data_IF_144747009929
#
_entry.id   IF_144747009929
#
_cell.length_a   1.000
_cell.length_b   1.000
_cell.length_c   1.000
_cell.angle_alpha   90.00
_cell.angle_beta   90.00
_cell.angle_gamma   90.00
#
_symmetry.space_group_name_H-M   'P 1'
#
loop_
_entity.id
_entity.type
_entity.pdbx_description
1 polymer ?
#
# COMPACT_ATOMS: atom_id res chain seq x y z
N UNK A 1 -28.21 -36.31 10.92
CA UNK A 1 -29.44 -37.47 10.23
C UNK A 1 -30.31 -36.83 9.37
N UNK A 2 -30.79 -35.27 9.78
CA UNK A 2 -32.00 -34.68 9.07
C UNK A 2 -31.27 -33.87 7.63
N UNK A 3 -29.98 -33.41 7.96
CA UNK A 3 -29.16 -32.84 6.61
C UNK A 3 -29.20 -33.70 5.64
N UNK A 4 -28.78 -35.25 5.78
CA UNK A 4 -28.24 -36.17 4.84
C UNK A 4 -30.22 -36.58 3.85
N UNK A 5 -31.35 -36.66 4.65
CA UNK A 5 -32.43 -36.98 4.38
C UNK A 5 -32.75 -36.04 2.96
N UNK A 6 -32.17 -34.77 2.79
CA UNK A 6 -32.60 -33.73 1.70
C UNK A 6 -31.74 -33.17 1.09
N UNK A 7 -30.68 -34.18 0.53
CA UNK A 7 -29.26 -33.54 -0.31
C UNK A 7 -28.87 -32.72 -0.76
N UNK A 8 -29.67 -32.28 -2.01
CA UNK A 8 -29.86 -31.46 -2.86
C UNK A 8 -30.55 -30.05 -1.82
N UNK A 9 -30.94 -29.49 -1.02
CA UNK A 9 -31.71 -28.10 -0.21
C UNK A 9 -30.37 -27.97 0.13
N UNK A 10 -29.85 -28.85 0.93
CA UNK A 10 -28.35 -28.72 1.84
C UNK A 10 -27.27 -28.58 1.16
N UNK A 11 -26.98 -28.86 0.28
CA UNK A 11 -25.78 -28.25 -1.04
C UNK A 11 -26.65 -26.86 -1.56
N UNK A 12 -27.63 -26.95 -1.61
CA UNK A 12 -27.77 -25.86 -2.16
C UNK A 12 -27.63 -24.19 -1.22
N UNK A 13 -28.08 -24.69 -0.09
CA UNK A 13 -27.85 -23.94 1.38
C UNK A 13 -26.38 -23.76 1.45
N UNK A 14 -25.47 -24.78 1.42
CA UNK A 14 -24.15 -24.25 2.02
C UNK A 14 -23.52 -23.84 0.80
N UNK A 15 -23.39 -24.35 -0.65
CA UNK A 15 -23.02 -23.39 -1.67
C UNK A 15 -23.45 -22.02 -1.54
N UNK A 16 -24.46 -21.66 -1.41
CA UNK A 16 -25.22 -20.22 -1.51
C UNK A 16 -24.65 -19.04 -0.62
N UNK A 17 -24.37 -20.30 1.24
CA UNK A 17 -23.41 -19.48 1.91
C UNK A 17 -22.01 -19.26 1.82
N UNK A 18 -21.24 -20.49 1.29
CA UNK A 18 -20.06 -20.22 0.73
C UNK A 18 -19.56 -19.58 -0.59
N UNK A 19 -20.39 -19.36 -1.22
CA UNK A 19 -20.20 -18.44 -2.23
C UNK A 19 -20.20 -16.54 -1.69
N UNK A 20 -21.48 -16.57 -0.83
CA UNK A 20 -22.24 -14.85 -0.09
C UNK A 20 -21.22 -14.44 0.40
N UNK A 21 -20.41 -15.51 1.53
CA UNK A 21 -19.68 -15.20 2.41
C UNK A 21 -18.28 -15.17 2.11
N UNK A 22 -17.95 -16.00 1.68
CA UNK A 22 -16.43 -15.81 0.47
C UNK A 22 -16.20 -15.11 -0.13
N UNK A 23 -17.26 -14.69 -1.19
CA UNK A 23 -16.40 -13.70 -1.95
C UNK A 23 -16.66 -12.20 -1.22
N UNK A 24 -18.03 -11.85 -0.40
CA UNK A 24 -17.31 -10.69 1.19
C UNK A 24 -16.23 -10.96 1.82
N UNK A 25 -15.42 -11.96 2.34
CA UNK A 25 -14.69 -12.37 2.63
C UNK A 25 -13.30 -12.31 1.61
N UNK A 26 -13.22 -12.06 0.46
CA UNK A 26 -12.19 -12.24 -0.33
C UNK A 26 -12.32 -10.64 -0.56
N UNK A 27 -12.78 -9.93 -0.59
CA UNK A 27 -13.08 -8.60 -0.96
C UNK A 27 -12.69 -7.50 0.07
N UNK A 28 -13.10 -8.04 1.38
CA UNK A 28 -12.87 -7.09 2.69
C UNK A 28 -11.43 -7.63 2.70
N UNK A 29 -10.62 -8.35 2.16
CA UNK A 29 -9.32 -9.13 2.57
C UNK A 29 -8.66 -8.13 1.87
N UNK A 30 -8.92 -7.90 0.44
CA UNK A 30 -8.31 -6.55 -0.50
C UNK A 30 -8.51 -5.44 0.12
N UNK A 31 -9.71 -5.26 0.55
CA UNK A 31 -10.21 -3.52 1.18
C UNK A 31 -9.10 -3.40 2.38
N UNK A 32 -8.79 -4.06 3.08
CA UNK A 32 -8.09 -4.12 4.09
C UNK A 32 -6.87 -4.17 3.91
N UNK A 33 -6.16 -5.27 3.10
CA UNK A 33 -4.72 -4.77 2.53
C UNK A 33 -4.10 -3.59 2.05
N UNK A 34 -5.19 -3.03 1.24
CA UNK A 34 -5.36 -1.92 0.05
C UNK A 34 -5.63 -0.64 0.82
N UNK A 35 -6.67 -0.34 1.88
CA UNK A 35 -6.78 0.77 2.30
C UNK A 35 -7.19 1.01 3.54
N UNK A 36 -6.45 0.17 4.34
CA UNK A 36 -6.34 -0.33 5.99
C UNK A 36 -5.01 -0.69 6.63
N UNK A 37 -4.43 -1.54 5.62
CA UNK A 37 -3.43 -1.69 6.32
C UNK A 37 -1.97 -0.56 6.62
N UNK A 38 -1.47 -0.37 7.62
CA UNK A 38 -0.78 0.50 8.25
C UNK A 38 0.56 -0.17 7.68
N UNK A 39 1.73 0.71 7.16
CA UNK A 39 3.32 0.57 7.01
C UNK A 39 3.63 -0.50 8.17
N UNK A 40 4.33 -1.11 7.74
CA UNK A 40 5.16 -1.94 9.29
C UNK A 40 6.38 -1.23 9.94
N UNK A 41 6.13 -0.08 10.32
CA UNK A 41 7.26 0.71 10.97
C UNK A 41 6.41 1.38 12.33
N UNK A 42 7.41 2.14 13.12
CA UNK A 42 6.97 2.60 14.66
C UNK A 42 6.13 3.78 14.28
N UNK A 43 5.00 3.78 15.20
CA UNK A 43 4.11 4.69 14.83
C UNK A 43 3.48 5.53 13.31
N UNK A 44 3.28 4.55 12.99
CA UNK A 44 2.67 4.77 11.49
C UNK A 44 1.80 5.91 11.22
N UNK A 45 0.85 6.40 12.22
CA UNK A 45 0.23 7.33 11.90
C UNK A 45 0.63 8.97 12.50
N UNK A 46 2.02 9.47 13.14
CA UNK A 46 2.82 10.54 12.71
C UNK A 46 2.81 10.77 11.38
N UNK A 47 3.54 9.49 10.64
CA UNK A 47 3.40 9.70 8.99
C UNK A 47 2.27 10.67 7.83
N UNK A 48 2.65 11.27 7.50
CA UNK A 48 2.23 12.27 6.50
C UNK A 48 2.87 12.18 5.11
N UNK A 49 1.69 12.10 4.05
CA UNK A 49 2.63 12.42 2.83
C UNK A 49 2.40 13.51 2.31
N UNK A 50 2.75 14.18 1.79
CA UNK A 50 3.16 15.60 1.12
C UNK A 50 2.84 15.51 -0.59
N UNK A 51 1.82 16.59 -0.70
CA UNK A 51 1.51 16.88 -2.23
C UNK A 51 1.76 18.15 -2.91
N UNK A 52 2.33 18.46 -3.79
CA UNK A 52 2.55 19.89 -4.44
C UNK A 52 1.34 19.98 -5.67
N UNK A 53 0.08 20.02 -5.67
CA UNK A 53 -1.08 20.10 -6.86
C UNK A 53 -0.99 21.54 -7.34
N UNK A 54 -1.57 21.55 -8.57
CA UNK A 54 -1.21 22.54 -9.26
C UNK A 54 -0.49 22.84 -10.75
N UNK A 55 -0.30 23.96 -10.95
CA UNK A 55 0.58 24.27 -12.52
C UNK A 55 2.03 23.15 -11.88
N UNK A 56 2.55 22.65 -13.38
CA UNK A 56 4.08 22.08 -12.96
C UNK A 56 4.78 22.24 -13.99
N UNK A 57 5.34 23.40 -14.29
CA UNK A 57 5.74 24.03 -16.22
C UNK A 57 7.35 23.11 -16.05
N UNK A 58 7.42 22.55 -16.77
CA UNK A 58 8.66 21.83 -17.07
C UNK A 58 8.35 20.15 -17.08
N UNK A 59 9.54 19.73 -16.82
CA UNK A 59 8.95 17.96 -17.17
C UNK A 59 8.48 16.93 -15.48
N UNK A 60 8.00 16.37 -16.03
CA UNK A 60 6.80 15.47 -14.98
C UNK A 60 7.08 14.23 -15.04
N UNK A 61 7.65 13.43 -14.37
CA UNK A 61 8.07 11.90 -14.30
C UNK A 61 7.02 11.51 -12.87
N UNK A 62 5.62 11.00 -12.86
CA UNK A 62 5.53 9.88 -12.20
C UNK A 62 5.79 8.83 -11.87
N UNK A 63 4.83 7.93 -11.07
CA UNK A 63 5.09 6.58 -10.89
C UNK A 63 3.49 5.57 -10.12
N UNK A 64 4.30 4.40 -9.76
CA UNK A 64 3.09 3.83 -8.63
C UNK A 64 2.35 4.65 -7.38
N UNK A 65 3.42 5.35 -6.98
CA UNK A 65 3.75 6.27 -5.78
C UNK A 65 2.71 7.26 -5.75
N UNK A 66 2.06 7.57 -6.86
CA UNK A 66 0.88 8.65 -7.03
C UNK A 66 0.85 9.10 -8.01
N UNK A 67 -0.18 9.96 -8.28
CA UNK A 67 0.00 10.81 -9.54
C UNK A 67 0.98 11.98 -9.79
N UNK A 68 0.85 12.81 -11.02
CA UNK A 68 1.96 13.92 -10.97
C UNK A 68 1.69 15.53 -10.22
N UNK A 69 0.52 14.89 -9.53
CA UNK A 69 -0.09 16.00 -9.00
C UNK A 69 0.61 16.14 -7.70
N UNK A 70 1.32 15.39 -6.94
CA UNK A 70 1.72 15.06 -5.53
C UNK A 70 3.42 14.91 -5.85
N UNK A 71 3.98 15.53 -6.83
CA UNK A 71 5.42 15.26 -6.72
C UNK A 71 6.12 16.32 -6.86
N UNK A 72 7.73 16.43 -6.49
CA UNK A 72 8.30 18.06 -6.27
C UNK A 72 9.43 17.59 -7.17
N UNK A 73 9.99 18.79 -7.58
CA UNK A 73 11.87 18.74 -7.51
C UNK A 73 12.54 18.11 -6.55
N UNK A 74 13.45 18.29 -6.61
CA UNK A 74 14.45 17.65 -5.85
C UNK A 74 14.96 18.52 -5.23
N UNK A 75 15.22 20.07 -5.41
CA UNK A 75 15.62 21.30 -4.88
C UNK A 75 14.63 21.60 -4.07
N UNK A 76 13.63 21.69 -3.87
CA UNK A 76 12.26 21.49 -3.52
C UNK A 76 12.10 20.89 -2.40
N UNK A 77 12.32 19.68 -2.37
CA UNK A 77 12.85 19.00 -1.38
C UNK A 77 13.51 19.12 -0.32
N UNK A 78 14.80 19.27 -0.88
CA UNK A 78 15.84 19.98 -0.14
C UNK A 78 15.64 20.96 0.63
N UNK A 79 14.89 22.07 0.10
CA UNK A 79 15.28 23.21 0.76
C UNK A 79 14.03 23.53 1.75
N UNK A 80 12.37 22.45 1.90
CA UNK A 80 11.81 21.90 2.52
C UNK A 80 12.62 21.29 3.82
N UNK A 81 13.34 20.09 3.67
CA UNK A 81 13.96 19.29 4.31
C UNK A 81 14.84 20.39 5.71
N UNK A 82 15.96 21.30 4.79
CA UNK A 82 16.56 21.90 5.78
C UNK A 82 15.91 22.79 6.40
N UNK A 83 14.79 23.79 5.96
CA UNK A 83 14.33 24.46 6.60
C UNK A 83 12.84 24.28 7.93
N UNK A 84 12.50 22.59 7.66
CA UNK A 84 11.17 22.93 8.18
C UNK A 84 11.76 22.16 9.64
N UNK A 85 10.48 22.71 10.47
CA UNK A 85 10.69 22.59 12.23
C UNK A 85 9.67 21.79 12.54
N UNK A 86 8.20 21.34 11.89
CA UNK A 86 7.43 20.57 12.98
C UNK A 86 7.48 19.02 12.38
N UNK A 87 8.57 18.49 11.72
CA UNK A 87 8.72 17.37 11.23
C UNK A 87 9.98 16.63 11.84
N UNK A 88 9.81 15.29 12.83
CA UNK A 88 11.23 14.79 13.07
C UNK A 88 12.10 14.34 12.12
N UNK A 89 11.65 14.30 10.61
CA UNK A 89 12.11 13.53 9.60
C UNK A 89 11.35 14.07 8.54
N UNK A 90 11.78 14.42 7.00
CA UNK A 90 11.62 14.81 6.03
C UNK A 90 12.47 13.82 5.15
N UNK A 91 11.40 13.12 4.20
CA UNK A 91 12.23 12.01 3.07
C UNK A 91 11.57 12.28 1.80
N UNK A 92 12.40 11.91 0.97
CA UNK A 92 11.79 11.56 -0.66
C UNK A 92 12.45 10.39 -1.07
N UNK A 93 11.71 9.72 -2.00
CA UNK A 93 11.79 8.30 -2.71
C UNK A 93 11.18 8.60 -4.08
N UNK A 94 11.74 7.47 -5.10
CA UNK A 94 11.29 6.92 -6.09
C UNK A 94 11.63 5.85 -6.45
N UNK A 95 10.54 5.12 -7.24
CA UNK A 95 10.69 3.86 -7.66
C UNK A 95 11.39 3.41 -8.53
N UNK A 96 12.03 2.63 -8.93
CA UNK A 96 13.17 2.65 -10.06
C UNK A 96 13.30 0.50 -10.23
N UNK A 97 12.70 0.74 -11.94
CA UNK A 97 13.06 -0.41 -12.41
C UNK A 97 14.43 -0.60 -12.67
N UNK A 98 15.26 -1.35 -12.65
CA UNK A 98 16.53 -1.69 -13.06
C UNK A 98 17.15 -3.37 -13.17
N UNK A 99 18.13 -3.31 -14.19
CA UNK A 99 18.74 -4.37 -14.89
C UNK A 99 19.94 -4.51 -13.71
N UNK A 100 19.96 -5.86 -12.83
CA UNK A 100 20.81 -6.20 -11.99
C UNK A 100 21.67 -7.41 -12.23
N UNK A 101 23.01 -7.35 -11.40
CA UNK A 101 23.79 -8.88 -11.79
C UNK A 101 24.23 -8.84 -10.20
N UNK A 102 24.05 -10.42 -10.46
CA UNK A 102 24.69 -10.70 -8.83
C UNK A 102 25.47 -11.82 -9.28
N UNK A 103 27.09 -12.28 -8.88
CA UNK A 103 27.63 -13.23 -9.50
C UNK A 103 27.52 -13.62 -10.71
N UNK A 104 27.44 -12.45 -11.64
CA UNK A 104 27.40 -12.50 -13.25
C UNK A 104 26.02 -13.19 -13.29
N UNK A 105 24.96 -13.23 -13.49
CA UNK A 105 23.69 -13.89 -13.44
C UNK A 105 22.63 -12.44 -13.11
N UNK A 106 22.14 -12.20 -14.61
CA UNK A 106 21.66 -11.08 -14.98
C UNK A 106 19.85 -11.44 -14.82
N UNK A 107 19.00 -10.11 -13.99
CA UNK A 107 18.23 -10.04 -13.48
C UNK A 107 17.18 -8.96 -13.95
N UNK A 108 15.84 -8.67 -14.15
CA UNK A 108 14.87 -7.44 -13.96
C UNK A 108 14.56 -7.08 -12.63
N UNK A 109 15.00 -6.33 -12.14
CA UNK A 109 14.49 -6.17 -10.69
C UNK A 109 13.67 -4.63 -10.38
N UNK A 110 12.68 -4.61 -9.30
CA UNK A 110 12.31 -3.30 -8.70
C UNK A 110 13.35 -2.72 -7.87
N UNK A 111 13.70 -1.84 -7.48
CA UNK A 111 14.18 -0.90 -6.66
C UNK A 111 13.86 0.17 -6.56
N UNK A 112 14.46 1.03 -5.38
CA UNK A 112 13.73 2.06 -4.47
C UNK A 112 14.72 3.27 -4.58
N UNK A 113 14.75 4.32 -5.35
CA UNK A 113 16.04 5.31 -4.68
C UNK A 113 15.20 6.36 -3.61
N UNK A 114 15.98 6.28 -2.68
CA UNK A 114 15.84 6.80 -1.58
C UNK A 114 16.74 8.08 -1.11
N UNK A 115 16.33 8.82 -0.24
CA UNK A 115 17.20 10.33 0.32
C UNK A 115 17.83 9.58 1.61
N UNK A 116 18.68 10.18 2.29
CA UNK A 116 19.38 9.64 3.35
C UNK A 116 18.76 9.74 4.47
N UNK A 117 17.97 10.62 4.80
CA UNK A 117 16.93 10.48 5.43
C UNK A 117 15.57 9.45 5.78
N UNK A 118 15.50 8.69 4.62
CA UNK A 118 14.60 7.98 4.67
C UNK A 118 14.43 6.84 5.78
N UNK A 119 15.29 6.15 6.23
CA UNK A 119 15.13 5.11 7.00
C UNK A 119 15.20 6.04 8.24
N UNK A 120 16.03 7.15 8.71
CA UNK A 120 15.81 7.74 9.67
C UNK A 120 14.33 7.93 10.13
N UNK A 121 13.62 8.51 9.07
CA UNK A 121 12.35 9.09 8.95
C UNK A 121 11.20 8.25 9.43
N UNK A 122 11.34 7.04 8.82
CA UNK A 122 10.84 5.53 9.42
C UNK A 122 10.98 4.77 10.55
N UNK A 123 12.08 5.49 11.36
CA UNK A 123 12.86 4.78 12.77
C UNK A 123 12.92 3.29 12.21
N UNK A 124 13.62 2.89 11.31
CA UNK A 124 13.60 1.75 10.72
C UNK A 124 14.78 1.14 11.26
N UNK A 125 15.05 0.30 11.83
CA UNK A 125 16.25 -0.78 12.13
C UNK A 125 16.76 -1.67 11.10
N UNK A 126 18.18 -1.76 10.64
CA UNK A 126 18.83 -2.97 9.64
C UNK A 126 18.55 -4.16 10.39
N UNK A 127 17.90 -5.28 9.58
CA UNK A 127 18.46 -6.59 9.73
C UNK A 127 19.47 -7.32 10.18
N UNK A 128 20.61 -6.78 9.29
CA UNK A 128 22.39 -7.39 8.97
C UNK A 128 23.05 -5.60 7.89
N UNK A 129 23.58 -5.32 8.95
CA UNK A 129 24.82 -4.55 8.63
C UNK A 129 24.21 -3.04 9.26
N UNK A 130 24.24 -2.09 8.21
CA UNK A 130 23.56 -0.62 8.48
C UNK A 130 22.47 -0.30 7.03
N UNK A 131 21.57 0.83 7.60
CA UNK A 131 20.50 1.43 6.60
C UNK A 131 21.36 2.27 5.80
N UNK A 132 20.90 2.79 4.41
CA UNK A 132 21.47 4.22 4.30
C UNK A 132 20.89 5.45 4.88
N UNK A 133 22.16 6.31 5.09
CA UNK A 133 22.38 7.61 6.12
C UNK A 133 22.19 8.56 5.33
N UNK A 134 21.97 9.88 5.66
CA UNK A 134 22.09 11.30 5.25
C UNK A 134 23.36 11.48 4.40
N UNK A 135 24.55 10.87 5.20
CA UNK A 135 25.88 10.92 4.39
C UNK A 135 25.91 10.00 2.90
N UNK A 136 25.15 9.08 3.15
CA UNK A 136 25.36 8.03 1.82
C UNK A 136 24.73 8.94 0.69
N UNK A 137 23.87 10.04 1.06
CA UNK A 137 23.29 11.20 -0.09
C UNK A 137 23.57 11.67 -0.35
N UNK A 138 24.83 12.95 0.14
CA UNK A 138 25.06 13.97 0.01
C UNK A 138 25.80 14.21 -0.88
N UNK A 139 26.72 13.95 -1.33
CA UNK A 139 27.67 13.97 -2.88
C UNK A 139 26.55 12.98 -3.82
N UNK A 140 25.89 13.87 -5.19
CA UNK A 140 25.95 13.55 -6.21
C UNK A 140 26.86 12.53 -7.08
N UNK A 141 26.40 10.65 -7.21
CA UNK A 141 27.16 10.52 -7.69
C UNK A 141 28.13 9.45 -6.88
N UNK A 142 28.13 9.85 -5.80
CA UNK A 142 29.36 9.32 -4.85
C UNK A 142 29.49 8.32 -4.55
N UNK A 143 28.10 8.04 -4.31
CA UNK A 143 28.20 6.47 -2.84
C UNK A 143 27.74 5.50 -3.47
N UNK A 144 27.98 4.59 -4.09
CA UNK A 144 27.60 3.57 -4.93
C UNK A 144 27.64 2.24 -3.54
N UNK A 145 26.72 2.86 -2.44
CA UNK A 145 26.28 1.33 -1.85
C UNK A 145 24.86 1.32 -1.54
N UNK A 146 24.08 0.01 -1.28
CA UNK A 146 22.77 -0.83 -1.76
C UNK A 146 22.70 -1.09 -0.46
N UNK A 147 20.81 -1.17 -0.39
CA UNK A 147 20.73 -2.03 0.94
C UNK A 147 19.86 -2.81 0.59
N UNK A 148 19.46 -4.07 0.27
CA UNK A 148 18.69 -5.69 0.25
C UNK A 148 17.21 -4.70 0.46
N UNK A 149 16.61 -5.27 0.25
CA UNK A 149 15.30 -5.91 1.00
C UNK A 149 15.54 -7.32 1.85
N UNK A 150 14.59 -7.41 2.67
CA UNK A 150 14.79 -8.63 4.02
C UNK A 150 13.98 -10.04 3.31
N UNK A 151 13.03 -10.13 2.37
CA UNK A 151 12.90 -10.99 1.37
C UNK A 151 13.53 -11.20 0.07
N UNK A 152 14.41 -10.43 -0.95
CA UNK A 152 15.50 -10.79 -1.47
C UNK A 152 16.67 -11.09 -1.06
N UNK A 153 17.15 -11.02 0.43
CA UNK A 153 18.67 -11.17 0.93
C UNK A 153 17.81 -12.95 0.98
N UNK A 154 16.73 -13.03 1.71
CA UNK A 154 16.66 -14.39 1.92
C UNK A 154 16.38 -15.16 0.99
N UNK A 155 15.46 -14.82 -0.33
CA UNK A 155 15.25 -15.27 -1.49
C UNK A 155 16.68 -15.79 -2.22
N UNK A 156 17.15 -14.70 -2.56
CA UNK A 156 18.71 -14.69 -3.58
C UNK A 156 19.99 -14.94 -2.49
N UNK A 157 19.99 -14.83 -1.08
CA UNK A 157 21.07 -15.25 -0.46
C UNK A 157 20.66 -16.47 0.34
N UNK A 158 19.77 -16.45 0.49
CA UNK A 158 19.34 -17.77 1.35
C UNK A 158 19.67 -17.28 2.95
N UNK A 159 19.48 -15.87 3.19
CA UNK A 159 19.66 -15.57 4.66
C UNK A 159 21.16 -15.58 4.72
N UNK A 160 22.21 -15.41 4.04
CA UNK A 160 23.59 -15.60 4.27
C UNK A 160 24.29 -14.31 4.92
N UNK A 161 24.83 -14.10 6.31
CA UNK A 161 25.32 -12.47 6.62
C UNK A 161 26.33 -12.43 5.82
N UNK A 162 27.34 -13.05 5.00
CA UNK A 162 28.17 -12.94 4.48
C UNK A 162 27.96 -11.93 3.04
N UNK A 163 26.50 -11.78 3.19
CA UNK A 163 26.65 -10.90 1.91
C UNK A 163 26.58 -9.48 1.87
N UNK A 164 27.29 -9.39 3.16
CA UNK A 164 27.68 -7.97 3.36
C UNK A 164 29.14 -7.34 2.69
N UNK A 165 29.84 -6.36 2.26
CA UNK A 165 30.78 -6.14 1.06
C UNK A 165 30.59 -6.70 0.02
N UNK A 166 29.56 -7.90 -0.51
CA UNK A 166 29.38 -7.98 -1.85
C UNK A 166 28.99 -6.63 -2.75
N UNK A 167 29.43 -7.49 -4.03
CA UNK A 167 28.88 -6.40 -5.18
C UNK A 167 27.77 -6.75 -5.92
N UNK A 168 26.99 -6.27 -5.93
CA UNK A 168 26.06 -5.96 -6.97
C UNK A 168 26.22 -5.17 -8.15
N UNK A 169 25.52 -5.50 -9.39
CA UNK A 169 25.76 -4.50 -10.60
C UNK A 169 24.27 -4.09 -10.57
N UNK A 170 24.01 -2.54 -10.48
CA UNK A 170 22.64 -2.08 -11.01
C UNK A 170 22.96 -1.28 -12.41
N UNK A 171 22.25 -1.26 -13.36
CA UNK A 171 22.15 -0.57 -14.63
C UNK A 171 23.90 -0.50 -14.68
N UNK A 172 24.45 -1.38 -14.60
CA UNK A 172 25.95 -1.28 -14.98
C UNK A 172 26.72 -1.04 -14.16
N UNK A 173 26.41 -0.44 -13.28
CA UNK A 173 27.62 0.55 -12.01
C UNK A 173 27.51 -0.67 -11.01
N UNK A 174 28.65 -0.82 -10.01
CA UNK A 174 28.89 -1.69 -9.04
C UNK A 174 28.50 -0.63 -8.15
N UNK A 175 27.62 -1.31 -7.26
CA UNK A 175 26.50 -0.82 -5.76
C UNK A 175 27.77 -1.93 -4.26
N UNK A 176 28.11 -2.00 -3.58
CA UNK A 176 28.38 -2.54 -2.26
C UNK A 176 27.18 -2.64 -1.20
N UNK A 177 26.73 -3.73 -1.09
CA UNK A 177 25.68 -4.07 -0.05
C UNK A 177 26.31 -4.10 0.74
N UNK A 178 25.77 -3.14 1.82
CA UNK A 178 25.85 -1.82 3.26
C UNK A 178 25.11 -2.80 4.46
N UNK A 179 23.72 -3.34 4.23
CA UNK A 179 23.04 -3.68 4.88
C UNK A 179 21.60 -4.76 3.97
N UNK A 180 20.78 -4.55 5.25
CA UNK A 180 19.24 -5.47 4.85
C UNK A 180 18.31 -4.83 5.39
N UNK A 181 17.43 -4.34 5.13
CA UNK A 181 16.00 -4.03 5.60
C UNK A 181 15.69 -4.61 6.69
N UNK A 182 14.42 -4.56 7.05
CA UNK A 182 13.65 -5.16 8.12
C UNK A 182 12.87 -5.82 7.76
N UNK A 183 12.76 -7.27 8.45
CA UNK A 183 11.52 -8.19 8.00
C UNK A 183 10.27 -7.44 8.00
N UNK A 184 9.63 -7.71 6.93
CA UNK A 184 8.30 -7.07 6.13
C UNK A 184 8.28 -5.99 5.88
N UNK A 185 8.98 -5.33 5.76
CA UNK A 185 9.25 -4.11 4.75
C UNK A 185 9.67 -4.05 3.86
N UNK A 186 8.35 -3.62 3.10
CA UNK A 186 8.58 -3.53 1.68
C UNK A 186 8.65 -2.07 0.69
N UNK A 187 9.20 -1.06 1.58
CA UNK A 187 8.75 -0.19 1.05
C UNK A 187 7.79 1.20 0.99
N UNK A 188 7.58 2.11 0.98
CA UNK A 188 7.01 3.00 0.92
C UNK A 188 5.50 3.14 0.21
N UNK A 189 5.91 2.59 -1.25
CA UNK A 189 4.86 2.44 -2.05
C UNK A 189 3.86 0.68 -2.11
N UNK A 190 2.61 1.52 -2.43
CA UNK A 190 1.40 0.30 -2.18
C UNK A 190 1.67 -0.53 -3.84
N UNK A 191 1.63 -1.72 -3.70
CA UNK A 191 2.39 -2.87 -4.84
C UNK A 191 3.22 -2.52 -5.46
N UNK A 192 4.41 -1.48 -5.04
CA UNK A 192 5.51 -1.61 -5.67
C UNK A 192 6.53 -2.80 -4.17
N UNK A 193 7.37 -3.81 -4.70
CA UNK A 193 8.20 -4.65 -4.04
C UNK A 193 9.76 -4.33 -4.04
N UNK A 194 10.16 -3.76 -3.49
CA UNK A 194 11.69 -2.77 -3.79
C UNK A 194 12.60 -4.23 -3.48
N UNK A 195 13.40 -5.03 -4.22
CA UNK A 195 14.41 -5.65 -3.86
C UNK A 195 15.51 -5.05 -3.19
N UNK A 196 15.89 -3.83 -3.46
CA UNK A 196 17.16 -3.33 -3.03
C UNK A 196 16.23 -1.48 -2.72
N UNK A 197 17.75 -0.78 -2.10
CA UNK A 197 17.17 0.77 -2.32
C UNK A 197 18.39 1.01 -2.21
N UNK A 198 18.55 2.32 -3.12
CA UNK A 198 20.09 2.97 -3.64
C UNK A 198 19.63 4.82 -2.78
N UNK A 199 20.95 5.28 -3.16
CA UNK A 199 20.54 6.90 -2.55
C UNK A 199 20.19 7.46 -3.74
N UNK A 200 19.27 8.17 -3.90
CA UNK A 200 18.95 9.05 -4.83
C UNK A 200 19.63 10.02 -5.01
N UNK A 201 20.39 10.48 -4.45
CA UNK A 201 21.66 11.03 -5.15
C UNK A 201 21.92 10.43 -6.53
N UNK A 202 22.31 9.47 -6.82
CA UNK A 202 23.08 8.04 -7.55
C UNK A 202 21.72 8.08 -8.73
N UNK A 203 20.71 8.87 -8.95
CA UNK A 203 20.05 8.80 -9.70
C UNK A 203 20.69 9.17 -11.53
N UNK A 204 21.40 10.06 -11.67
CA UNK A 204 22.62 9.97 -12.69
C UNK A 204 23.20 9.16 -12.95
N UNK A 205 23.45 7.94 -12.33
CA UNK A 205 24.23 7.01 -12.65
C UNK A 205 23.37 5.83 -12.94
N UNK A 206 22.23 5.69 -12.09
CA UNK A 206 20.84 4.68 -12.52
C UNK A 206 20.54 4.81 -14.05
N UNK A 207 20.21 6.15 -14.11
CA UNK A 207 19.16 6.59 -15.44
C UNK A 207 19.79 7.07 -16.90
N UNK A 208 19.88 6.35 -17.72
CA UNK A 208 21.24 6.70 -18.90
C UNK A 208 20.66 8.30 -19.11
N UNK A 209 19.85 8.40 -19.34
CA UNK A 209 18.89 9.94 -19.98
C UNK A 209 18.99 11.17 -18.75
N UNK A 210 19.22 11.01 -17.47
CA UNK A 210 19.11 11.72 -16.48
C UNK A 210 20.52 11.99 -15.88
N UNK A 211 20.92 13.60 -15.97
CA UNK A 211 22.24 14.04 -15.58
C UNK A 211 22.17 14.46 -14.35
N UNK A 212 23.24 15.05 -14.09
CA UNK A 212 23.54 15.83 -12.69
C UNK A 212 22.75 16.75 -12.55
N UNK A 213 22.88 18.05 -14.03
CA UNK A 213 22.34 18.96 -13.96
C UNK A 213 21.06 19.10 -13.86
N UNK A 214 20.28 18.07 -13.83
CA UNK A 214 18.81 17.41 -14.41
C UNK A 214 18.27 17.37 -12.74
N UNK A 215 19.38 17.36 -11.74
CA UNK A 215 18.94 16.70 -10.61
C UNK A 215 19.01 18.48 -9.77
N UNK A 216 19.43 19.14 -10.20
CA UNK A 216 19.36 20.46 -9.82
C UNK A 216 18.44 21.40 -10.66
N UNK A 217 17.00 20.56 -11.30
CA UNK A 217 16.46 21.81 -11.78
C UNK A 217 15.26 21.65 -10.93
N UNK A 218 14.57 23.01 -11.06
CA UNK A 218 13.65 23.11 -10.42
C UNK A 218 12.32 22.98 -11.08
N UNK A 219 12.83 22.66 -12.77
CA UNK A 219 11.30 22.43 -13.07
C UNK A 219 11.42 20.81 -13.93
N UNK A 220 11.85 20.41 -13.11
CA UNK A 220 11.86 18.44 -12.86
C UNK A 220 11.39 18.41 -12.02
N UNK A 221 10.37 17.92 -12.00
CA UNK A 221 8.78 17.15 -10.84
C UNK A 221 8.90 15.51 -11.11
N UNK A 222 9.35 15.00 -9.71
CA UNK A 222 9.96 13.92 -9.60
C UNK A 222 10.15 12.93 -8.73
N UNK A 223 9.84 13.69 -7.45
CA UNK A 223 10.32 12.85 -6.13
C UNK A 223 8.81 13.40 -5.25
N UNK A 224 8.63 11.87 -4.52
CA UNK A 224 7.26 11.67 -3.77
C UNK A 224 8.00 12.29 -2.17
N UNK A 225 7.41 12.85 -1.75
CA UNK A 225 7.87 13.54 -0.44
C UNK A 225 6.49 12.66 1.06
N UNK A 226 7.52 12.12 1.91
CA UNK A 226 6.78 12.15 2.97
C UNK A 226 7.39 12.61 4.04
N UNK A 227 6.85 12.58 5.43
CA UNK A 227 7.21 12.97 6.95
C UNK A 227 7.19 12.34 7.78
N UNK A 228 7.65 12.54 8.87
CA UNK A 228 6.62 12.37 10.43
C UNK A 228 6.50 13.39 11.11
N UNK A 229 5.58 13.43 11.91
CA UNK A 229 5.38 14.31 12.67
C UNK A 229 5.54 14.42 13.86
N UNK A 230 6.37 15.50 14.66
CA UNK A 230 6.85 15.99 15.89
C UNK A 230 5.86 15.71 17.06
N UNK A 231 6.19 14.70 18.22
CA UNK A 231 4.87 14.70 19.17
C UNK A 231 3.77 16.05 19.23
N UNK A 232 2.81 15.70 19.48
CA UNK A 232 2.28 16.91 19.42
C UNK A 232 1.49 17.88 18.53
N UNK A 233 2.18 17.81 17.94
CA UNK A 233 2.34 18.58 16.67
C UNK A 233 0.70 18.05 15.45
N UNK A 234 0.05 18.69 15.36
CA UNK A 234 -1.40 18.23 14.59
C UNK A 234 -1.40 18.99 12.77
N UNK A 235 -2.00 17.75 12.27
CA UNK A 235 -1.86 18.02 10.58
C UNK A 235 -2.43 19.42 9.94
N UNK A 236 -3.15 20.17 10.52
CA UNK A 236 -3.26 21.62 10.18
C UNK A 236 -2.08 22.43 10.70
N UNK A 237 -1.43 22.07 11.78
CA UNK A 237 -0.52 22.58 12.28
C UNK A 237 0.71 22.63 11.69
N UNK A 238 1.27 21.56 10.88
CA UNK A 238 2.20 21.12 10.08
C UNK A 238 1.68 21.59 8.36
N UNK A 239 0.40 21.45 8.20
CA UNK A 239 0.07 22.29 6.76
C UNK A 239 0.08 23.76 6.82
N UNK A 240 0.07 23.70 7.92
CA UNK A 240 0.36 25.56 7.90
C UNK A 240 1.65 25.94 8.05
N UNK A 241 2.82 25.34 8.93
CA UNK A 241 4.18 25.51 8.88
C UNK A 241 5.04 25.53 7.47
N UNK A 242 4.11 24.48 7.16
CA UNK A 242 4.88 23.74 5.73
C UNK A 242 4.40 24.91 4.50
N UNK A 243 3.59 25.19 4.65
CA UNK A 243 3.05 25.96 3.62
C UNK A 243 3.48 27.86 3.66
N UNK A 244 3.91 28.23 4.97
CA UNK A 244 4.72 29.30 5.38
C UNK A 244 6.44 29.19 4.78
N UNK A 245 6.73 27.95 4.59
CA UNK A 245 7.71 27.73 3.77
C UNK A 245 7.90 27.77 2.61
N UNK A 246 6.66 27.27 1.86
CA UNK A 246 6.61 26.43 0.45
C UNK A 246 6.57 27.93 -0.24
N UNK A 247 5.38 28.78 0.27
CA UNK A 247 4.70 29.95 -0.97
C UNK A 247 6.05 30.65 -0.93
N UNK A 248 7.19 31.25 -0.17
CA UNK A 248 8.10 31.85 -0.32
C UNK A 248 8.85 31.42 -1.55
N UNK A 249 9.14 30.10 -1.07
CA UNK A 249 10.11 29.65 -2.17
C UNK A 249 9.49 29.36 -3.61
N UNK A 250 8.20 29.04 -3.96
CA UNK A 250 7.02 29.08 -4.78
C UNK A 250 7.30 30.54 -5.76
N UNK A 251 7.60 32.00 -4.50
CA UNK A 251 7.11 32.91 -5.33
C UNK A 251 8.52 33.41 -5.57
N UNK A 252 9.58 33.49 -4.53
CA UNK A 252 11.06 33.98 -4.75
C UNK A 252 11.56 33.79 -5.40
N UNK A 253 11.59 31.98 -5.24
CA UNK A 253 13.13 31.36 -5.83
C UNK A 253 12.50 30.75 -7.38
N UNK A 254 11.23 29.86 -7.37
CA UNK A 254 10.77 28.81 -8.59
C UNK A 254 10.11 29.93 -9.68
N UNK A 255 9.25 31.11 -9.17
CA UNK A 255 8.52 31.88 -10.38
C UNK A 255 9.07 32.62 -11.34
N UNK A 256 10.72 32.92 -10.75
CA UNK A 256 11.45 33.85 -11.68
C UNK A 256 12.17 32.82 -12.47
N UNK A 257 12.26 31.86 -12.20
CA UNK A 257 12.54 30.17 -13.32
C UNK A 257 11.80 30.33 -14.38
N UNK A 258 10.33 31.11 -14.46
CA UNK A 258 9.14 30.21 -14.90
C UNK A 258 9.49 31.18 -16.12
N UNK A 259 9.45 30.60 -17.80
CA UNK A 259 9.53 31.46 -18.84
C UNK A 259 8.72 30.95 -19.61
N UNK A 260 7.60 31.81 -20.55
CA UNK A 260 6.58 31.41 -21.71
C UNK A 260 5.49 30.94 -20.80
N UNK A 261 5.02 30.98 -19.41
CA UNK A 261 3.81 31.22 -19.03
C UNK A 261 2.98 32.41 -19.49
N UNK A 262 1.72 32.13 -19.46
CA UNK A 262 0.23 32.98 -19.39
C UNK A 262 0.10 33.36 -18.05
N UNK A 263 0.26 34.72 -18.17
CA UNK A 263 -0.13 35.39 -16.73
C UNK A 263 -1.31 34.70 -16.09
N UNK A 264 -2.43 34.18 -16.50
CA UNK A 264 -3.39 33.27 -15.50
C UNK A 264 -2.94 32.14 -15.11
N UNK A 265 -1.57 31.38 -15.88
CA UNK A 265 -1.09 30.05 -15.55
C UNK A 265 -0.29 30.60 -14.24
N UNK A 266 1.03 31.67 -14.44
CA UNK A 266 1.69 32.49 -13.16
C UNK A 266 1.00 32.85 -12.31
N UNK A 267 -0.53 33.36 -12.18
CA UNK A 267 -1.21 33.51 -11.16
C UNK A 267 -1.33 32.14 -10.10
N UNK A 268 -1.58 31.59 -11.30
CA UNK A 268 -2.17 29.68 -10.74
C UNK A 268 -1.38 29.11 -9.48
N UNK A 269 0.30 29.44 -10.56
CA UNK A 269 1.58 28.42 -9.80
C UNK A 269 2.12 29.67 -8.76
N UNK A 270 1.80 31.21 -8.69
CA UNK A 270 2.76 31.84 -7.09
C UNK A 270 0.81 31.59 -6.34
N UNK A 271 -0.21 31.34 -7.04
CA UNK A 271 -0.84 30.72 -5.95
C UNK A 271 -0.96 29.27 -5.18
N UNK A 272 -0.26 28.25 -5.98
CA UNK A 272 0.30 27.28 -5.21
C UNK A 272 0.46 26.77 -3.80
N UNK A 273 -0.13 25.85 -2.91
CA UNK A 273 0.04 25.31 -1.78
C UNK A 273 0.29 23.76 -1.72
N UNK A 274 1.12 23.78 -0.91
CA UNK A 274 1.36 22.07 -0.56
C UNK A 274 0.12 21.54 -0.04
N UNK A 275 -0.03 20.26 -0.42
CA UNK A 275 -0.93 19.33 0.80
C UNK A 275 -0.48 18.42 1.62
N UNK A 276 -0.71 18.51 2.62
CA UNK A 276 -0.21 17.64 4.11
C UNK A 276 -1.58 16.16 4.62
N UNK A 277 -1.13 15.33 3.89
CA UNK A 277 -2.15 14.10 4.00
C UNK A 277 -1.55 13.10 5.32
N UNK A 278 -2.65 12.28 6.01
CA UNK A 278 -2.06 10.76 6.42
C UNK A 278 -1.35 9.92 5.66
N UNK A 279 -0.14 9.56 6.22
CA UNK A 279 0.99 8.75 5.59
C UNK A 279 0.77 7.32 5.67
N UNK A 280 0.19 6.66 7.12
CA UNK A 280 0.42 5.68 7.93
C UNK A 280 0.38 4.25 6.78
N UNK A 281 -0.19 4.71 5.53
CA UNK A 281 0.00 3.60 4.42
C UNK A 281 0.47 3.53 3.33
N UNK A 282 1.40 4.30 3.29
CA UNK A 282 2.66 5.07 2.45
C UNK A 282 1.98 6.16 1.43
N UNK A 283 2.34 6.10 0.14
CA UNK A 283 2.65 6.66 -1.30
C UNK A 283 1.82 5.43 -1.96
N UNK A 284 0.47 5.52 -3.15
CA UNK A 284 0.32 5.54 -3.94
C UNK A 284 -1.09 5.95 -4.93
N UNK A 285 -0.65 5.62 -5.95
CA UNK A 285 -1.83 6.18 -7.22
C UNK A 285 -3.29 4.74 -6.84
N UNK A 286 -2.44 4.15 -6.74
CA UNK A 286 -3.69 2.96 -6.45
C UNK A 286 -5.00 3.09 -5.12
N UNK A 287 -4.49 4.08 -4.11
CA UNK A 287 -5.75 4.23 -3.11
C UNK A 287 -6.65 5.27 -3.95
N UNK A 288 -6.49 6.22 -4.84
CA UNK A 288 -7.82 6.71 -5.59
C UNK A 288 -8.04 6.65 -6.61
N UNK A 289 -7.70 5.46 -7.07
CA UNK A 289 -8.00 4.54 -8.42
C UNK A 289 -8.85 3.28 -7.80
N UNK A 290 -8.15 2.59 -7.30
CA UNK A 290 -9.31 1.50 -5.93
C UNK A 290 -10.14 1.96 -5.19
N UNK A 291 -10.08 2.86 -4.61
CA UNK A 291 -11.29 3.06 -3.58
C UNK A 291 -12.59 3.20 -4.16
N UNK A 292 -12.98 3.84 -5.13
CA UNK A 292 -14.38 4.03 -5.63
C UNK A 292 -14.76 2.46 -5.82
N UNK A 293 -13.92 1.58 -6.75
CA UNK A 293 -14.38 0.11 -7.21
C UNK A 293 -14.39 -0.72 -6.18
N UNK A 294 -13.56 -0.92 -5.29
CA UNK A 294 -13.85 -1.29 -3.94
C UNK A 294 -14.70 -1.15 -2.88
N UNK A 295 -15.32 0.13 -2.86
CA UNK A 295 -16.91 0.41 -1.99
C UNK A 295 -17.79 -0.38 -3.32
N UNK A 296 -17.74 0.21 -4.34
CA UNK A 296 -18.79 -0.19 -4.98
C UNK A 296 -19.11 -1.88 -4.91
N UNK A 297 -17.88 -2.46 -5.44
CA UNK A 297 -17.90 -4.35 -5.33
C UNK A 297 -18.12 -4.95 -4.00
N UNK A 298 -17.64 -4.26 -2.88
CA UNK A 298 -18.53 -3.83 -1.53
C UNK A 298 -19.79 -4.22 -0.96
N UNK A 299 -20.35 -3.17 -1.72
CA UNK A 299 -21.99 -3.05 -1.82
C UNK A 299 -22.78 -3.84 -2.54
N UNK A 300 -22.17 -4.35 -3.66
CA UNK A 300 -22.63 -5.36 -4.46
C UNK A 300 -22.52 -7.41 -4.19
N UNK A 301 -21.58 -7.46 -3.51
CA UNK A 301 -21.35 -8.42 -2.54
C UNK A 301 -21.75 -8.61 -1.26
N UNK A 302 -21.86 -7.20 -0.54
CA UNK A 302 -23.45 -7.01 0.35
C UNK A 302 -25.29 -7.64 -0.18
N UNK A 303 -25.02 -7.26 -1.25
CA UNK A 303 -26.74 -7.31 -1.87
C UNK A 303 -26.71 -8.93 -1.99
N UNK A 304 -25.88 -9.65 -2.05
CA UNK A 304 -25.73 -10.83 -3.39
C UNK A 304 -25.87 -11.47 -1.64
N UNK A 305 -24.97 -11.37 -0.38
CA UNK A 305 -25.36 -12.10 0.98
C UNK A 305 -26.57 -11.94 1.18
N UNK A 306 -27.14 -10.83 1.45
CA UNK A 306 -28.69 -10.35 1.68
C UNK A 306 -29.48 -11.12 0.85
N UNK A 307 -29.50 -11.90 -0.69
CA UNK A 307 -29.77 -12.60 -1.15
C UNK A 307 -29.97 -13.70 -1.07
N UNK A 308 -28.95 -14.31 -0.75
CA UNK A 308 -28.66 -15.35 -0.32
C UNK A 308 -28.84 -15.96 0.73
N UNK A 309 -28.94 -14.83 1.92
CA UNK A 309 -29.54 -14.92 3.40
C UNK A 309 -31.17 -15.19 3.25
N UNK A 310 -31.77 -14.49 2.15
CA UNK A 310 -33.18 -14.14 2.11
C UNK A 310 -33.58 -15.92 1.42
N UNK A 311 -32.82 -16.12 0.43
CA UNK A 311 -33.43 -17.56 -0.39
C UNK A 311 -33.11 -18.72 0.71
N UNK A 312 -32.07 -18.53 1.79
CA UNK A 312 -31.85 -19.79 3.27
C UNK A 312 -33.15 -19.74 3.99
N UNK A 313 -33.32 -18.74 4.39
CA UNK A 313 -34.31 -18.43 5.54
C UNK A 313 -36.09 -18.41 4.39
N UNK A 314 -36.31 -18.74 3.06
CA UNK A 314 -37.08 -19.17 2.40
C UNK A 314 -37.03 -20.56 2.57
N UNK A 315 -36.45 -21.08 2.00
CA UNK A 315 -35.84 -22.69 2.27
C UNK A 315 -36.02 -23.19 3.66
N UNK A 316 -35.92 -22.66 4.48
CA UNK A 316 -36.31 -23.10 5.73
C UNK A 316 -37.39 -22.96 6.73
N UNK A 317 -38.21 -22.09 5.97
CA UNK A 317 -39.34 -21.79 5.94
C UNK A 317 -40.21 -22.77 5.78
N UNK A 318 -40.38 -22.94 4.50
CA UNK A 318 -40.72 -23.97 3.26
C UNK A 318 -40.27 -25.58 3.79
N UNK A 319 -39.55 -25.98 4.14
CA UNK A 319 -38.90 -27.20 5.08
C UNK A 319 -39.93 -27.05 6.41
N UNK A 320 -39.67 -26.10 6.83
CA UNK A 320 -40.60 -25.71 8.33
C UNK A 320 -42.06 -26.59 8.14
N UNK A 321 -43.12 -25.82 7.02
CA UNK A 321 -44.63 -25.50 7.23
C UNK A 321 -44.93 -26.96 6.41
N UNK A 322 -43.55 -27.96 5.16
CA UNK A 322 -43.79 -29.43 4.98
C UNK A 322 -43.59 -30.44 6.43
N UNK A 323 -43.01 -29.99 7.49
CA UNK A 323 -43.19 -30.95 8.85
C UNK A 323 -44.08 -30.14 9.86
N UNK A 324 -44.87 -29.36 9.47
CA UNK A 324 -45.79 -29.17 10.29
C UNK A 324 -46.45 -30.55 11.27
N UNK A 325 -47.03 -31.33 10.53
CA UNK A 325 -47.71 -32.67 10.86
C UNK A 325 -47.10 -33.47 11.89
N UNK A 326 -45.35 -33.09 11.46
CA UNK A 326 -44.34 -33.85 12.32
C UNK A 326 -44.19 -33.23 13.84
N UNK A 327 -44.27 -32.23 13.67
CA UNK A 327 -44.21 -31.43 14.76
C UNK A 327 -45.32 -31.28 16.10
N UNK A 328 -46.75 -31.71 15.23
CA UNK A 328 -47.94 -31.65 15.54
C UNK A 328 -48.29 -32.91 16.58
N UNK A 329 -47.51 -34.19 15.83
CA UNK A 329 -47.23 -35.37 16.91
C UNK A 329 -46.23 -35.37 17.69
N UNK A 330 -45.19 -34.68 17.60
CA UNK A 330 -44.19 -34.85 18.64
C UNK A 330 -44.79 -33.87 19.78
N UNK A 331 -45.64 -32.53 19.75
CA UNK A 331 -45.94 -31.78 20.30
C UNK A 331 -47.51 -33.03 21.31
N UNK A 332 -47.99 -33.75 20.81
CA UNK A 332 -49.10 -34.43 21.43
C UNK A 332 -48.14 -35.65 22.41
N UNK A 333 -46.98 -36.13 21.50
CA UNK A 333 -46.36 -36.96 22.88
C UNK A 333 -45.49 -36.04 23.97
N UNK A 334 -45.92 -34.70 23.91
CA UNK A 334 -45.45 -33.98 25.72
C UNK A 334 -44.32 -33.54 25.14
N UNK A 335 -43.84 -32.91 23.39
CA UNK A 335 -42.51 -32.45 23.66
C UNK A 335 -42.73 -30.58 24.46
N UNK A 336 -41.76 -30.46 24.58
CA UNK A 336 -42.02 -28.49 24.61
C UNK A 336 -41.72 -27.74 23.85
N UNK A 337 -42.46 -26.81 23.62
CA UNK A 337 -41.98 -25.92 22.65
C UNK A 337 -40.49 -25.17 22.45
N UNK A 338 -39.94 -25.29 23.50
CA UNK A 338 -38.59 -24.96 23.97
C UNK A 338 -37.31 -26.65 23.10
N UNK A 339 -37.48 -27.45 23.48
CA UNK A 339 -37.30 -28.58 22.39
C UNK A 339 -37.61 -28.89 20.94
N UNK A 340 -38.32 -28.37 20.39
CA UNK A 340 -38.90 -28.07 19.13
C UNK A 340 -37.77 -26.70 18.24
N UNK A 341 -38.10 -25.23 19.08
CA UNK A 341 -36.63 -24.17 19.10
C UNK A 341 -35.19 -24.84 18.98
N UNK A 342 -34.96 -25.80 19.85
CA UNK A 342 -33.73 -25.91 20.06
C UNK A 342 -32.72 -26.64 18.85
N UNK A 343 -34.28 -27.69 18.44
CA UNK A 343 -34.32 -28.83 17.14
C UNK A 343 -34.27 -27.82 15.97
N UNK A 344 -34.77 -26.71 16.02
CA UNK A 344 -34.47 -25.92 14.70
C UNK A 344 -33.42 -25.07 14.77
N UNK A 345 -33.05 -24.35 15.61
CA UNK A 345 -31.64 -23.99 16.16
C UNK A 345 -30.70 -24.81 15.75
N UNK A 346 -30.15 -25.78 16.13
CA UNK A 346 -29.31 -26.59 16.01
C UNK A 346 -28.79 -27.34 14.93
N UNK A 347 -30.39 -27.40 13.60
CA UNK A 347 -30.14 -27.71 12.40
C UNK A 347 -29.76 -26.33 11.62
N UNK A 348 -30.28 -25.41 11.86
CA UNK A 348 -29.61 -23.97 11.50
C UNK A 348 -28.14 -23.41 11.76
N UNK A 349 -27.95 -23.77 12.62
CA UNK A 349 -26.30 -23.42 13.36
C UNK A 349 -25.33 -24.83 12.97
N UNK A 350 -25.89 -25.73 12.36
CA UNK A 350 -24.81 -26.52 11.61
C UNK A 350 -24.91 -26.47 10.40
N UNK A 351 -25.91 -25.92 9.81
CA UNK A 351 -26.01 -25.69 7.93
C UNK A 351 -24.49 -24.20 8.20
N UNK A 352 -24.82 -23.11 9.39
CA UNK A 352 -23.95 -22.13 8.87
C UNK A 352 -22.71 -21.96 9.00
N UNK A 353 -22.56 -23.36 10.08
CA UNK A 353 -21.08 -23.80 10.19
C UNK A 353 -20.23 -24.24 8.73
N UNK A 354 -21.51 -25.16 8.30
CA UNK A 354 -20.79 -25.81 7.23
C UNK A 354 -20.66 -25.06 5.99
N UNK A 355 -21.71 -23.95 6.03
CA UNK A 355 -21.06 -22.78 4.62
C UNK A 355 -20.33 -22.10 5.19
N UNK A 356 -20.01 -21.57 6.96
CA UNK A 356 -18.85 -20.77 7.06
C UNK A 356 -17.78 -21.78 6.66
N UNK A 357 -17.47 -22.59 7.47
CA UNK A 357 -16.34 -23.73 7.13
C UNK A 357 -16.21 -23.79 5.08
N UNK A 358 -16.97 -24.05 4.37
CA UNK A 358 -17.13 -23.90 2.57
C UNK A 358 -16.60 -22.46 2.01
N UNK A 359 -16.91 -21.79 3.08
CA UNK A 359 -16.82 -19.82 2.73
C UNK A 359 -14.95 -19.80 2.34
N UNK A 360 -14.43 -20.52 3.63
CA UNK A 360 -12.96 -20.32 3.76
C UNK A 360 -12.21 -20.13 2.70
N UNK A 361 -12.07 -21.66 2.29
CA UNK A 361 -12.47 -21.95 0.68
C UNK A 361 -12.55 -21.30 -0.07
N UNK A 362 -13.61 -21.27 -0.50
CA UNK A 362 -14.03 -20.29 -1.56
C UNK A 362 -13.38 -19.07 -1.62
N UNK A 363 -13.07 -18.25 -0.19
CA UNK A 363 -11.96 -17.09 0.07
C UNK A 363 -10.77 -17.85 -0.63
N UNK A 364 -9.82 -17.93 -0.16
CA UNK A 364 -9.01 -18.57 -0.20
C UNK A 364 -8.51 -18.88 -1.37
N UNK A 365 -9.57 -19.69 -2.59
CA UNK A 365 -9.52 -19.51 -3.66
C UNK A 365 -9.57 -18.77 -4.70
N UNK A 366 -10.56 -17.69 -4.04
CA UNK A 366 -10.29 -16.52 -5.11
C UNK A 366 -9.36 -15.68 -4.74
N UNK A 367 -8.79 -15.30 -3.19
CA UNK A 367 -7.54 -14.56 -3.14
C UNK A 367 -5.98 -15.14 -4.20
N UNK A 368 -6.46 -16.46 -3.86
CA UNK A 368 -5.02 -16.68 -4.75
C UNK A 368 -5.54 -16.68 -6.52
N UNK A 369 -6.40 -16.91 -6.93
CA UNK A 369 -6.82 -16.60 -8.60
C UNK A 369 -6.53 -15.18 -8.43
N UNK A 370 -6.70 -14.20 -8.03
CA UNK A 370 -6.64 -12.92 -7.80
C UNK A 370 -5.14 -12.42 -7.65
N UNK A 371 -4.58 -13.06 -6.90
CA UNK A 371 -3.15 -12.88 -6.77
C UNK A 371 -2.56 -13.75 -7.98
N UNK A 372 -3.04 -14.70 -8.89
CA UNK A 372 -1.94 -15.21 -9.96
C UNK A 372 -2.89 -14.09 -11.45
N UNK A 373 -3.53 -13.19 -11.40
CA UNK A 373 -3.90 -12.25 -12.24
C UNK A 373 -3.29 -10.79 -12.60
N UNK A 374 -2.79 -10.86 -11.00
CA UNK A 374 -1.90 -9.61 -10.43
C UNK A 374 -0.24 -9.85 -10.40
N UNK A 375 0.61 -9.38 -11.21
CA UNK A 375 1.69 -9.73 -11.86
C UNK A 375 2.75 -9.06 -10.75
#
# INVERSE_FOLDING_TARGET
>A
RMLVRTPFVTTVAVLSLALGIGANSAIFSLFDQILLRSLPVPEPTALVNLGAPGPKPGSQSCSQAGDCDVVFSYPMFRDLEKAQTVLTGLAAHRNLGASIAIDNEPMTAEGMMVSGSYFPTLQLQPTLGRLLTPNDDAVVGANYVTVLSHEFWRERFGGDPGVLGKTMIINGSSYSIVGVGPEGFTGTTLGSRPRFFVPISMRPQLERYFNAERLERRRDYWVYVFGRLKPGVTLEQATAALNGLYRPIINDVEAPLQDGMSEQTMQRFRAKTLTVEPGKQGQSSIFAEARTPLYLLFGVTGVVLLIACANIANLLLARGAGRAAEMGVRLALGATRGQLLSLLLTESVLLALLGGAASLIVAQWTLTFIGTLMP
#
